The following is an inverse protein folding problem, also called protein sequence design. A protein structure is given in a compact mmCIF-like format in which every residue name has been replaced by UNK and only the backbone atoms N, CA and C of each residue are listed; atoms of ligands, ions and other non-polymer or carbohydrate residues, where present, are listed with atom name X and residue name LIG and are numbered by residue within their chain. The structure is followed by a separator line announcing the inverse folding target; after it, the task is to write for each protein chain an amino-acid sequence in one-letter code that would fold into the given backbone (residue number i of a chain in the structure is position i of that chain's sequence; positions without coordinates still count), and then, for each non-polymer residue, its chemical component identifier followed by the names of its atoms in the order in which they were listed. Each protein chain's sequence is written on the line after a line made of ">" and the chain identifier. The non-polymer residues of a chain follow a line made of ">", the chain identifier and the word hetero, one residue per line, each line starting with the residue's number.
data_IF_896735848042
#
_entry.id   IF_896735848042
#
_cell.length_a   1.000
_cell.length_b   1.000
_cell.length_c   1.000
_cell.angle_alpha   90.00
_cell.angle_beta   90.00
_cell.angle_gamma   90.00
#
_symmetry.space_group_name_H-M   'P 1'
#
loop_
_entity.id
_entity.type
_entity.pdbx_description
1 polymer ?
#
# COMPACT_ATOMS: atom_id res chain seq x y z
N UNK A 1 40.64 -0.08 -3.65
CA UNK A 1 39.57 0.49 -3.96
C UNK A 1 39.85 1.39 -5.62
N UNK A 2 39.11 0.60 -6.25
CA UNK A 2 40.08 0.95 -7.51
C UNK A 2 38.45 2.02 -8.66
N UNK A 3 37.30 1.04 -7.92
CA UNK A 3 36.48 1.84 -8.37
C UNK A 3 34.99 1.40 -7.88
N UNK A 4 33.65 2.57 -7.70
CA UNK A 4 32.39 2.69 -7.07
C UNK A 4 31.47 2.32 -8.20
N UNK A 5 30.94 1.52 -8.13
CA UNK A 5 29.65 1.11 -9.07
C UNK A 5 28.76 1.26 -8.57
N UNK A 6 27.69 2.41 -8.61
CA UNK A 6 26.32 3.42 -8.75
C UNK A 6 25.57 2.65 -9.50
N UNK A 7 24.56 1.64 -9.26
CA UNK A 7 23.37 1.58 -9.50
C UNK A 7 22.30 1.87 -9.35
N UNK A 8 21.82 2.36 -9.84
CA UNK A 8 19.97 3.28 -9.88
C UNK A 8 18.64 2.18 -10.29
N UNK A 9 18.33 1.74 -8.76
CA UNK A 9 17.03 0.54 -9.27
C UNK A 9 15.88 1.04 -8.75
N UNK A 10 14.91 1.03 -9.58
CA UNK A 10 13.69 1.28 -9.41
C UNK A 10 12.75 -0.16 -8.82
N UNK A 11 12.06 0.07 -7.76
CA UNK A 11 11.26 -1.35 -7.35
C UNK A 11 9.93 -0.82 -7.32
N UNK A 12 9.28 -2.11 -7.88
CA UNK A 12 7.59 -1.49 -7.79
C UNK A 12 6.97 -2.79 -7.72
N UNK A 13 6.32 -2.85 -6.60
CA UNK A 13 5.54 -3.88 -6.14
C UNK A 13 3.89 -3.94 -6.38
N UNK A 14 3.26 -4.61 -7.40
CA UNK A 14 1.96 -4.51 -7.41
C UNK A 14 1.19 -5.36 -7.35
N UNK A 15 -0.54 -5.41 -6.30
CA UNK A 15 -1.40 -6.54 -6.01
C UNK A 15 -2.32 -7.23 -7.32
N UNK A 16 -2.78 -7.81 -7.05
CA UNK A 16 -3.74 -8.69 -7.98
C UNK A 16 -4.91 -7.58 -8.03
N UNK A 17 -5.59 -6.15 -7.78
CA UNK A 17 -6.28 -5.10 -7.82
C UNK A 17 -5.36 -4.42 -9.12
N UNK A 18 -4.47 -4.51 -9.07
CA UNK A 18 -3.34 -3.58 -10.39
C UNK A 18 -3.25 -2.28 -9.44
N UNK A 19 -3.05 -2.51 -7.90
CA UNK A 19 -3.07 -1.22 -7.30
C UNK A 19 -1.47 -0.83 -6.35
N UNK A 20 -0.69 -0.33 -6.56
CA UNK A 20 1.12 0.02 -6.65
C UNK A 20 0.83 -0.19 -4.81
N UNK A 21 1.02 -1.03 -4.14
CA UNK A 21 1.98 -1.11 -2.77
C UNK A 21 3.16 -0.90 -2.18
N UNK A 22 4.28 -1.21 -3.26
CA UNK A 22 5.53 -0.58 -3.21
C UNK A 22 6.26 0.23 -4.25
N UNK A 23 6.62 1.30 -3.88
CA UNK A 23 7.25 1.83 -5.14
C UNK A 23 8.43 2.73 -4.54
N UNK A 24 9.66 2.13 -4.73
CA UNK A 24 10.81 3.25 -4.25
C UNK A 24 11.70 3.11 -5.21
N UNK A 25 13.09 4.05 -5.16
CA UNK A 25 14.24 4.55 -6.51
C UNK A 25 15.33 4.97 -5.11
N UNK A 26 16.46 3.87 -5.60
CA UNK A 26 17.26 3.90 -4.56
C UNK A 26 18.79 3.76 -6.01
N UNK A 27 20.05 4.51 -5.00
CA UNK A 27 21.09 4.17 -5.57
C UNK A 27 22.26 3.44 -4.86
N UNK A 28 22.44 1.49 -5.46
CA UNK A 28 22.91 0.85 -4.98
C UNK A 28 24.16 0.91 -5.24
N UNK A 29 25.44 0.77 -3.91
CA UNK A 29 26.43 1.14 -4.17
C UNK A 29 27.34 0.11 -4.14
N UNK A 30 28.48 -0.77 -4.83
CA UNK A 30 28.99 -1.50 -4.26
C UNK A 30 30.89 -1.36 -5.12
N UNK A 31 31.63 -1.77 -4.13
CA UNK A 31 33.08 -1.66 -4.31
C UNK A 31 33.35 -2.69 -5.48
N UNK A 32 34.46 -1.53 -6.19
CA UNK A 32 35.39 -2.98 -7.10
C UNK A 32 36.68 -3.17 -6.69
N UNK A 33 37.46 -3.53 -6.30
CA UNK A 33 38.79 -4.36 -6.22
C UNK A 33 39.27 -5.41 -6.68
N UNK A 34 40.19 -5.13 -7.70
CA UNK A 34 41.37 -5.86 -8.52
C UNK A 34 40.27 -6.73 -9.42
N UNK A 35 39.31 -6.09 -10.07
CA UNK A 35 38.60 -5.72 -11.13
C UNK A 35 37.12 -6.39 -10.67
N UNK A 36 36.83 -7.00 -9.11
CA UNK A 36 35.72 -7.91 -8.93
C UNK A 36 34.78 -6.80 -8.58
N UNK A 37 33.59 -7.66 -8.34
CA UNK A 37 32.81 -7.13 -7.89
C UNK A 37 32.15 -7.34 -5.96
N UNK A 38 32.91 -6.29 -5.55
CA UNK A 38 32.87 -6.15 -3.81
C UNK A 38 30.82 -6.07 -3.57
N UNK A 39 31.34 -6.04 -1.83
CA UNK A 39 29.92 -5.79 -1.13
C UNK A 39 29.52 -4.61 -1.78
N UNK A 40 27.45 -4.88 -1.28
CA UNK A 40 27.10 -3.52 -1.47
C UNK A 40 27.63 -2.71 -0.10
N UNK A 41 27.82 -2.05 -0.39
CA UNK A 41 27.81 -0.75 0.70
C UNK A 41 27.41 0.09 1.61
N UNK A 42 27.06 0.94 2.15
CA UNK A 42 26.39 1.52 3.45
C UNK A 42 25.41 2.85 2.27
N UNK A 43 24.43 3.11 1.99
CA UNK A 43 23.38 3.59 1.17
C UNK A 43 23.84 5.27 1.88
N UNK A 44 24.30 6.27 1.05
CA UNK A 44 24.76 7.45 1.39
C UNK A 44 23.76 8.58 0.55
N UNK A 45 23.11 10.04 1.72
CA UNK A 45 22.58 10.59 0.55
C UNK A 45 23.07 11.07 -0.81
N UNK A 46 21.97 11.20 -1.47
CA UNK A 46 22.04 11.69 -3.22
C UNK A 46 23.54 13.10 -3.02
N UNK A 47 23.56 13.99 -2.08
CA UNK A 47 24.43 14.90 -2.24
C UNK A 47 25.56 14.62 -2.11
N UNK A 48 26.24 13.41 -1.18
CA UNK A 48 27.26 13.15 -1.10
C UNK A 48 28.11 11.93 -2.48
N UNK A 49 27.14 11.20 -3.33
CA UNK A 49 27.56 10.30 -4.12
C UNK A 49 27.61 11.58 -5.56
N UNK A 50 27.81 12.66 -5.63
CA UNK A 50 27.95 13.52 -6.69
C UNK A 50 29.32 13.33 -7.09
N UNK A 51 29.21 13.32 -8.25
CA UNK A 51 30.46 13.19 -9.13
C UNK A 51 30.96 14.36 -8.86
N UNK A 52 32.31 14.67 -8.56
CA UNK A 52 32.97 16.65 -8.44
C UNK A 52 33.43 16.60 -10.62
N UNK A 53 33.63 15.65 -11.05
CA UNK A 53 34.12 16.01 -12.52
C UNK A 53 33.23 15.08 -13.23
N UNK A 54 33.37 15.35 -14.60
CA UNK A 54 32.50 14.30 -15.66
C UNK A 54 33.82 13.49 -16.29
N UNK A 55 34.80 12.38 -16.38
CA UNK A 55 35.36 11.99 -17.23
C UNK A 55 35.12 11.05 -18.66
N UNK A 56 35.32 12.31 -19.68
CA UNK A 56 34.77 11.61 -21.36
C UNK A 56 36.41 11.23 -22.08
N UNK A 57 37.48 10.64 -21.17
CA UNK A 57 38.45 10.01 -21.48
C UNK A 57 38.04 9.14 -22.54
N UNK A 58 38.59 8.84 -23.86
CA UNK A 58 38.50 7.50 -24.21
C UNK A 58 39.13 6.27 -23.96
N UNK A 59 40.02 6.59 -23.33
CA UNK A 59 40.77 5.56 -22.36
C UNK A 59 40.02 5.04 -21.21
N UNK A 60 39.58 6.46 -20.58
CA UNK A 60 38.90 5.60 -19.01
C UNK A 60 37.51 4.76 -19.33
N UNK A 61 37.07 5.34 -20.72
CA UNK A 61 35.83 4.49 -20.94
C UNK A 61 36.16 3.02 -21.68
N UNK A 62 36.88 2.75 -22.52
CA UNK A 62 37.43 1.76 -22.66
C UNK A 62 37.87 1.11 -21.01
N UNK A 63 38.60 1.02 -20.58
CA UNK A 63 38.78 0.65 -18.68
C UNK A 63 37.48 0.08 -18.33
N UNK A 64 36.89 1.28 -18.42
CA UNK A 64 35.26 0.74 -18.06
C UNK A 64 34.88 -0.27 -18.38
N UNK A 65 34.36 -0.27 -19.81
CA UNK A 65 34.03 -1.25 -20.55
C UNK A 65 34.46 -2.80 -20.76
N UNK A 66 36.07 -2.40 -20.45
CA UNK A 66 36.45 -4.25 -19.79
C UNK A 66 35.87 -4.74 -18.41
N UNK A 67 36.34 -3.82 -17.68
CA UNK A 67 35.84 -3.91 -15.97
C UNK A 67 34.03 -4.66 -16.13
N UNK A 68 33.17 -3.52 -16.91
CA UNK A 68 31.60 -4.32 -16.56
C UNK A 68 31.76 -5.84 -17.69
N UNK A 69 32.65 -6.02 -18.30
CA UNK A 69 32.39 -7.49 -18.51
C UNK A 69 32.56 -8.50 -17.68
N UNK A 70 33.53 -7.96 -16.97
CA UNK A 70 34.25 -9.17 -15.74
C UNK A 70 32.93 -8.99 -14.18
N UNK A 71 32.42 -7.59 -14.45
CA UNK A 71 31.40 -7.70 -13.23
C UNK A 71 29.85 -7.84 -13.40
N UNK A 72 29.64 -7.76 -15.12
CA UNK A 72 28.10 -8.26 -15.03
C UNK A 72 27.52 -9.21 -14.51
N UNK A 73 28.18 -10.33 -14.80
CA UNK A 73 27.43 -12.00 -14.19
C UNK A 73 27.20 -11.87 -12.79
N UNK A 74 27.82 -10.72 -11.75
CA UNK A 74 28.28 -10.93 -10.38
C UNK A 74 27.10 -9.86 -10.24
N UNK A 75 26.81 -8.97 -10.71
CA UNK A 75 26.06 -7.84 -10.82
C UNK A 75 24.46 -8.86 -10.67
N UNK A 76 24.36 -9.34 -11.70
CA UNK A 76 23.07 -10.08 -12.36
C UNK A 76 23.16 -10.86 -11.08
N UNK A 77 23.96 -11.63 -10.46
CA UNK A 77 23.65 -12.60 -9.17
C UNK A 77 23.19 -11.86 -7.96
N UNK A 78 23.59 -10.90 -7.33
CA UNK A 78 23.47 -9.70 -6.67
C UNK A 78 21.75 -9.37 -6.56
N UNK A 79 21.80 -8.89 -7.90
CA UNK A 79 20.48 -7.84 -7.97
C UNK A 79 19.30 -9.25 -8.02
N UNK A 80 19.35 -10.26 -8.40
CA UNK A 80 18.15 -11.59 -8.28
C UNK A 80 18.01 -11.92 -6.74
N UNK A 81 19.50 -11.96 -6.14
CA UNK A 81 19.72 -12.00 -4.44
C UNK A 81 18.75 -10.85 -3.87
N UNK A 82 18.69 -9.46 -4.02
CA UNK A 82 17.97 -8.76 -3.13
C UNK A 82 16.71 -8.41 -3.85
N UNK A 83 16.87 -8.90 -5.14
CA UNK A 83 15.00 -9.09 -5.30
C UNK A 83 14.18 -10.08 -4.87
N UNK A 84 14.76 -11.34 -4.67
CA UNK A 84 14.42 -12.55 -3.86
C UNK A 84 14.15 -12.61 -2.28
N UNK A 85 14.77 -11.29 -1.71
CA UNK A 85 14.82 -11.18 -0.41
C UNK A 85 14.23 -9.93 -0.35
N UNK A 86 13.67 -9.15 -1.16
CA UNK A 86 12.76 -8.34 -1.51
C UNK A 86 11.43 -8.92 -1.61
N UNK A 87 11.12 -9.29 -2.15
CA UNK A 87 10.19 -10.76 -2.29
C UNK A 87 9.78 -10.91 -0.89
N UNK A 88 10.45 -11.90 -0.33
CA UNK A 88 10.18 -12.58 0.98
C UNK A 88 9.70 -11.21 2.07
N UNK A 89 10.42 -10.42 2.27
CA UNK A 89 9.92 -9.24 2.88
C UNK A 89 8.60 -8.68 2.60
N UNK A 90 7.94 -8.51 1.41
CA UNK A 90 6.85 -7.94 1.14
C UNK A 90 6.10 -8.74 1.33
N UNK A 91 6.29 -9.72 0.84
CA UNK A 91 5.06 -11.15 1.34
C UNK A 91 5.08 -11.30 2.54
N UNK A 92 5.88 -11.21 4.02
CA UNK A 92 5.88 -11.36 5.37
C UNK A 92 4.81 -9.92 5.83
N UNK A 93 5.06 -8.90 5.26
CA UNK A 93 4.51 -7.16 5.73
C UNK A 93 3.14 -7.45 5.35
N UNK A 94 2.35 -8.20 3.62
CA UNK A 94 1.55 -7.99 2.93
C UNK A 94 1.05 -8.86 4.24
N UNK A 95 1.20 -10.17 4.66
CA UNK A 95 0.63 -11.53 5.44
C UNK A 95 0.22 -10.61 6.46
N UNK A 96 1.19 -10.11 7.41
CA UNK A 96 0.98 -8.95 8.49
C UNK A 96 -0.33 -8.45 8.75
N UNK A 97 0.19 -7.48 7.47
CA UNK A 97 -1.12 -6.24 6.98
C UNK A 97 -2.48 -6.76 6.98
N UNK A 98 -2.53 -8.18 6.07
CA UNK A 98 -3.56 -8.59 5.83
C UNK A 98 -4.47 -9.30 7.05
N UNK A 99 -3.71 -9.72 7.95
CA UNK A 99 -4.10 -10.38 9.09
C UNK A 99 -4.79 -9.28 10.10
N UNK A 100 -3.93 -7.79 10.37
CA UNK A 100 -4.99 -6.71 10.52
C UNK A 100 -5.89 -6.39 10.02
N UNK A 101 -5.91 -5.77 9.10
CA UNK A 101 -7.07 -5.17 7.95
C UNK A 101 -8.36 -6.18 8.16
N UNK A 102 -7.99 -7.66 8.03
CA UNK A 102 -9.33 -8.43 7.74
C UNK A 102 -9.87 -8.48 9.32
N UNK A 103 -9.02 -8.56 9.92
CA UNK A 103 -9.94 -8.03 11.55
C UNK A 103 -10.54 -6.85 11.53
N UNK A 104 -9.99 -5.93 11.39
CA UNK A 104 -9.97 -4.57 11.53
C UNK A 104 -11.52 -4.05 10.35
N UNK A 105 -11.85 -4.84 9.38
CA UNK A 105 -12.72 -4.93 8.79
C UNK A 105 -14.09 -5.60 9.26
N UNK A 106 -13.80 -7.28 9.43
CA UNK A 106 -14.65 -8.05 9.94
C UNK A 106 -15.26 -6.79 11.37
N UNK A 107 -14.94 -6.37 12.53
CA UNK A 107 -15.14 -5.51 13.06
C UNK A 107 -16.23 -4.14 12.97
N UNK A 108 -15.41 -3.67 11.87
CA UNK A 108 -16.09 -2.33 11.46
C UNK A 108 -17.92 -3.26 10.58
N UNK A 109 -17.92 -4.11 9.80
CA UNK A 109 -18.96 -4.61 9.23
C UNK A 109 -19.87 -5.07 10.28
N UNK A 110 -19.15 -5.61 11.60
CA UNK A 110 -20.17 -6.31 12.96
C UNK A 110 -20.69 -5.35 13.50
N UNK A 111 -20.07 -4.34 13.89
CA UNK A 111 -20.51 -2.97 14.70
C UNK A 111 -20.97 -2.84 13.60
N UNK A 112 -21.52 -1.81 12.50
CA UNK A 112 -22.27 -1.72 11.82
C UNK A 112 -24.13 -2.38 11.75
N UNK A 113 -23.69 -3.85 11.43
CA UNK A 113 -24.68 -4.54 11.38
C UNK A 113 -25.18 -4.46 12.92
N UNK A 114 -24.93 -4.61 14.00
CA UNK A 114 -25.43 -3.82 15.21
C UNK A 114 -26.02 -3.03 15.15
N UNK A 115 -25.44 -1.85 14.75
CA UNK A 115 -26.36 -0.48 14.57
C UNK A 115 -27.24 -0.68 14.00
N UNK A 116 -27.20 -1.14 12.37
CA UNK A 116 -28.80 -1.29 12.07
C UNK A 116 -29.13 -2.09 12.78
N UNK A 117 -29.09 -3.18 13.07
CA UNK A 117 -30.22 -3.94 13.93
C UNK A 117 -31.24 -3.42 15.10
N UNK A 118 -30.54 -2.90 15.91
CA UNK A 118 -30.75 -2.02 17.52
C UNK A 118 -31.73 -0.64 16.49
N UNK A 119 -30.95 0.02 15.08
CA UNK A 119 -31.82 1.45 14.83
C UNK A 119 -33.64 0.51 14.08
N UNK A 120 -33.40 -1.08 13.82
CA UNK A 120 -34.93 -1.23 13.53
C UNK A 120 -35.31 -1.61 14.44
N UNK A 121 -34.64 -2.27 15.87
CA UNK A 121 -35.63 -2.27 17.03
C UNK A 121 -35.70 -1.23 17.52
N UNK A 122 -35.32 -0.16 17.98
CA UNK A 122 -35.69 0.63 18.98
C UNK A 122 -35.95 2.15 18.99
N UNK A 123 -36.82 2.45 17.89
CA UNK A 123 -37.45 4.16 17.55
C UNK A 123 -38.58 3.92 16.34
N UNK A 124 -38.55 3.64 15.52
CA UNK A 124 -39.28 4.09 14.36
C UNK A 124 -40.37 2.70 14.11
N UNK A 125 -39.99 1.67 14.34
CA UNK A 125 -40.86 0.44 13.88
C UNK A 125 -41.63 0.25 15.30
N UNK A 126 -40.84 0.36 16.94
CA UNK A 126 -41.94 -0.17 17.85
C UNK A 126 -43.14 0.55 17.96
N UNK A 127 -42.79 1.97 17.78
CA UNK A 127 -43.49 3.50 17.98
C UNK A 127 -44.78 3.17 17.04
N UNK A 128 -44.58 2.50 15.78
CA UNK A 128 -45.61 2.25 14.81
C UNK A 128 -46.44 1.63 15.58
N UNK A 129 -45.81 -0.04 15.56
CA UNK A 129 -46.19 -1.26 15.68
C UNK A 129 -47.05 -0.30 17.09
N UNK A 130 -47.19 0.04 18.21
CA UNK A 130 -47.70 0.63 19.26
C UNK A 130 -48.66 1.42 19.58
N UNK A 131 -48.67 2.38 18.06
CA UNK A 131 -49.57 3.09 17.33
C UNK A 131 -50.60 2.24 16.68
N UNK A 132 -50.21 1.65 15.83
CA UNK A 132 -50.99 0.54 15.30
C UNK A 132 -52.04 -0.39 16.07
N UNK A 133 -51.62 -1.00 17.27
CA UNK A 133 -51.96 -1.54 18.39
C UNK A 133 -52.86 -0.22 19.35
N UNK A 134 -52.92 0.77 19.14
CA UNK A 134 -53.96 1.30 19.73
C UNK A 134 -54.97 1.40 18.99
N UNK A 135 -54.55 2.23 17.70
CA UNK A 135 -55.59 2.05 16.73
C UNK A 135 -56.72 1.00 16.50
N UNK A 136 -56.02 0.10 16.44
CA UNK A 136 -56.65 -1.36 16.40
C UNK A 136 -57.75 -1.89 17.59
N UNK A 137 -57.06 -1.34 18.64
CA UNK A 137 -58.06 -1.29 19.82
C UNK A 137 -59.08 -0.37 19.85
N UNK A 138 -59.04 0.83 19.80
CA UNK A 138 -59.66 2.01 19.36
C UNK A 138 -60.73 1.53 18.54
N UNK A 139 -60.40 1.12 17.37
CA UNK A 139 -61.79 0.40 15.86
C UNK A 139 -62.10 -0.67 16.86
N UNK A 140 -62.02 -1.46 18.28
CA UNK A 140 -63.13 -2.34 18.27
C UNK A 140 -64.21 -1.67 19.71
N UNK A 141 -63.92 -0.02 19.73
CA UNK A 141 -64.85 0.34 20.76
C UNK A 141 -66.16 0.75 19.37
N UNK A 142 -67.45 0.75 19.34
CA UNK A 142 -68.26 1.07 18.47
C UNK A 142 -68.47 2.60 18.27
N UNK A 143 -67.86 3.75 16.83
CA UNK A 143 -68.23 4.62 16.92
C UNK A 143 -69.69 5.45 16.61
N UNK A 144 -70.02 6.21 16.84
CA UNK A 144 -71.29 6.74 16.80
C UNK A 144 -71.11 6.96 15.15
N UNK A 145 -70.27 7.83 14.63
CA UNK A 145 -70.76 7.91 12.83
C UNK A 145 -69.44 7.23 12.20
N UNK A 146 -69.94 6.92 11.12
CA UNK A 146 -69.47 6.24 9.93
C UNK A 146 -67.69 6.66 9.28
N UNK A 147 -67.89 8.59 9.61
CA UNK A 147 -66.38 9.25 8.90
C UNK A 147 -65.63 8.71 9.77
N UNK A 148 -65.98 8.70 11.44
CA UNK A 148 -64.87 8.05 12.02
C UNK A 148 -63.95 6.63 11.50
N UNK A 149 -65.09 6.34 11.53
CA UNK A 149 -64.66 4.59 11.14
C UNK A 149 -63.50 4.37 9.92
N UNK A 150 -64.11 5.56 8.82
CA UNK A 150 -63.20 5.74 7.63
C UNK A 150 -61.95 6.39 7.93
N UNK A 151 -62.05 7.11 8.76
CA UNK A 151 -60.86 7.74 9.08
C UNK A 151 -59.59 7.16 9.67
N UNK A 152 -60.23 6.04 10.72
CA UNK A 152 -59.41 4.87 11.30
C UNK A 152 -58.98 4.03 10.40
N UNK A 153 -59.70 3.71 9.41
CA UNK A 153 -59.50 2.55 8.43
C UNK A 153 -58.03 2.77 7.29
N UNK A 154 -58.25 4.55 7.23
CA UNK A 154 -57.02 5.23 6.58
C UNK A 154 -56.15 5.27 7.36
N UNK A 155 -56.25 5.77 8.43
CA UNK A 155 -54.83 5.76 9.08
C UNK A 155 -53.92 4.59 9.70
N UNK A 156 -55.08 3.36 9.82
CA UNK A 156 -54.26 2.25 9.72
C UNK A 156 -53.52 1.99 8.69
N UNK A 157 -54.18 1.88 7.54
CA UNK A 157 -53.56 1.48 6.33
C UNK A 157 -52.66 2.47 5.89
N UNK A 158 -52.16 3.53 6.18
CA UNK A 158 -51.39 4.40 6.34
C UNK A 158 -50.16 4.22 7.18
N UNK A 159 -49.99 3.62 8.53
CA UNK A 159 -49.33 2.88 9.22
C UNK A 159 -48.97 1.47 8.81
N UNK A 160 -49.69 0.79 8.32
CA UNK A 160 -49.28 -0.37 8.04
C UNK A 160 -48.34 -0.30 6.60
N UNK A 161 -48.32 0.45 5.70
CA UNK A 161 -47.93 0.75 4.53
C UNK A 161 -45.94 1.22 5.27
N UNK A 162 -46.05 2.47 6.08
CA UNK A 162 -45.59 3.16 6.73
C UNK A 162 -44.19 1.56 7.11
N UNK A 163 -44.68 0.88 8.31
CA UNK A 163 -44.33 -0.44 8.45
C UNK A 163 -43.34 -1.18 7.63
N UNK A 164 -44.34 -1.36 6.82
CA UNK A 164 -44.07 -2.41 5.63
C UNK A 164 -42.82 -1.31 4.94
N UNK A 165 -42.74 0.01 4.62
CA UNK A 165 -41.54 0.18 4.28
C UNK A 165 -40.40 0.19 5.29
N UNK A 166 -40.34 1.10 6.08
CA UNK A 166 -39.36 0.66 7.22
C UNK A 166 -38.66 -0.74 7.14
N UNK A 167 -39.68 -2.05 7.79
CA UNK A 167 -39.16 -3.03 7.82
C UNK A 167 -38.18 -3.62 6.25
N UNK A 168 -39.08 -3.52 5.00
CA UNK A 168 -38.58 -3.72 4.38
C UNK A 168 -36.88 -2.92 3.36
N UNK A 169 -36.86 -1.59 3.92
CA UNK A 169 -35.94 -0.83 4.23
C UNK A 169 -34.64 -1.10 4.91
N UNK A 170 -34.66 -1.58 6.48
CA UNK A 170 -33.42 -1.66 7.62
C UNK A 170 -33.31 -3.45 6.61
N UNK A 171 -34.55 -3.85 6.30
CA UNK A 171 -33.92 -5.66 5.80
C UNK A 171 -33.17 -5.79 5.01
N UNK A 172 -33.42 -4.50 3.32
CA UNK A 172 -32.17 -4.57 2.38
C UNK A 172 -30.96 -4.27 2.94
N UNK A 173 -31.08 -3.36 3.49
CA UNK A 173 -29.71 -2.54 4.14
C UNK A 173 -28.80 -3.60 5.18
N UNK A 174 -29.77 -4.39 5.66
CA UNK A 174 -29.11 -5.88 6.57
C UNK A 174 -28.15 -6.75 5.21
N UNK A 175 -28.97 -6.85 4.14
CA UNK A 175 -28.74 -8.04 3.32
C UNK A 175 -27.66 -7.27 2.43
N UNK A 176 -27.89 -6.11 2.29
CA UNK A 176 -26.48 -5.52 1.56
C UNK A 176 -24.90 -5.54 1.76
N UNK A 177 -25.53 -5.14 3.53
CA UNK A 177 -24.33 -5.09 4.45
C UNK A 177 -23.73 -6.69 4.40
N UNK A 178 -24.28 -7.85 4.79
CA UNK A 178 -23.54 -9.35 4.98
C UNK A 178 -22.99 -9.35 3.20
N UNK A 179 -23.53 -9.39 2.45
CA UNK A 179 -23.09 -9.77 1.23
C UNK A 179 -22.18 -8.76 0.97
N UNK A 180 -21.66 -7.83 0.88
CA UNK A 180 -20.55 -6.19 1.02
C UNK A 180 -19.52 -7.02 1.75
N UNK A 181 -19.84 -7.21 3.25
CA UNK A 181 -18.86 -7.53 4.23
C UNK A 181 -18.35 -9.39 3.71
N UNK A 182 -18.79 -10.27 3.01
CA UNK A 182 -18.77 -11.25 2.38
C UNK A 182 -18.01 -10.83 0.75
N UNK A 183 -17.95 -9.72 0.62
CA UNK A 183 -17.28 -9.66 -0.98
C UNK A 183 -16.28 -8.89 -0.53
N UNK A 184 -16.27 -8.20 0.59
CA UNK A 184 -14.68 -7.14 0.86
C UNK A 184 -13.90 -8.12 1.39
N UNK A 185 -14.33 -9.16 2.60
CA UNK A 185 -13.46 -10.26 3.01
C UNK A 185 -12.87 -11.09 2.32
N UNK A 186 -13.57 -11.77 1.43
CA UNK A 186 -12.99 -12.63 0.68
C UNK A 186 -12.49 -12.63 -0.42
N UNK A 187 -13.35 -11.60 -1.42
CA UNK A 187 -12.35 -10.59 -2.50
C UNK A 187 -11.73 -9.68 -2.34
N UNK A 188 -11.85 -8.55 -1.85
CA UNK A 188 -11.28 -7.10 -2.09
C UNK A 188 -9.77 -7.15 -1.22
N UNK A 189 -10.14 -7.45 0.33
CA UNK A 189 -9.06 -7.66 0.78
C UNK A 189 -8.08 -9.14 0.31
N UNK A 190 -7.98 -9.84 0.08
CA UNK A 190 -7.69 -10.98 -0.03
C UNK A 190 -7.01 -10.73 -1.19
N UNK A 191 -7.42 -9.60 -2.40
CA UNK A 191 -6.80 -9.38 -3.78
C UNK A 191 -5.51 -8.30 -3.42
N UNK A 192 -6.05 -7.28 -2.84
CA UNK A 192 -5.51 -6.12 -2.25
C UNK A 192 -4.27 -6.18 -1.44
N UNK A 193 -3.84 -7.33 -1.18
CA UNK A 193 -2.75 -8.05 0.07
C UNK A 193 -2.16 -9.14 -0.34
N UNK A 194 -2.69 -10.16 -1.92
CA UNK A 194 -2.20 -10.85 -2.83
C UNK A 194 -1.15 -10.18 -3.92
N UNK A 195 0.12 -10.54 -3.86
CA UNK A 195 0.94 -9.46 -4.33
C UNK A 195 0.91 -10.03 -6.06
N UNK A 196 0.98 -9.59 -6.91
CA UNK A 196 1.03 -9.57 -8.33
C UNK A 196 1.80 -9.86 -8.75
N UNK A 197 3.08 -11.26 -9.47
CA UNK A 197 3.74 -11.94 -9.27
C UNK A 197 5.19 -11.93 -8.74
N UNK A 198 6.44 -11.33 -8.99
CA UNK A 198 7.66 -10.58 -8.38
C UNK A 198 7.41 -9.14 -8.22
N UNK A 199 8.44 -8.63 -7.58
CA UNK A 199 8.44 -6.75 -7.99
C UNK A 199 9.46 -6.66 -8.87
N UNK A 200 8.79 -5.85 -9.63
CA UNK A 200 9.94 -5.49 -11.04
C UNK A 200 10.85 -4.57 -9.75
N UNK A 201 12.36 -5.01 -10.30
CA UNK A 201 13.69 -4.24 -10.39
C UNK A 201 14.10 -4.00 -11.48
N UNK A 202 13.85 -2.73 -11.93
CA UNK A 202 14.33 -2.16 -13.44
C UNK A 202 15.32 -1.05 -12.98
N UNK A 203 16.67 -1.69 -13.45
CA UNK A 203 17.91 -0.93 -13.44
C UNK A 203 17.43 0.39 -13.98
N UNK A 204 18.09 1.62 -13.69
CA UNK A 204 17.87 3.30 -14.24
C UNK A 204 19.20 3.30 -15.17
N UNK A 205 20.02 4.29 -14.71
CA UNK A 205 20.83 4.54 -14.78
C UNK A 205 22.01 3.53 -14.01
N UNK A 206 23.39 3.47 -14.94
CA UNK A 206 24.63 2.90 -14.16
C UNK A 206 25.90 3.66 -14.78
N UNK A 207 26.59 3.90 -13.11
CA UNK A 207 27.40 4.99 -12.90
C UNK A 207 28.65 4.21 -12.61
N UNK A 208 29.67 4.78 -12.95
CA UNK A 208 31.48 4.02 -12.54
C UNK A 208 31.97 5.48 -12.05
N UNK A 209 32.61 5.75 -10.56
CA UNK A 209 32.85 6.42 -9.85
C UNK A 209 34.63 5.65 -9.69
N UNK A 210 35.68 6.73 -9.97
CA UNK A 210 36.93 6.18 -9.60
C UNK A 210 36.99 6.95 -8.34
N UNK A 211 37.89 6.25 -7.23
CA UNK A 211 38.14 7.48 -6.44
C UNK A 211 39.09 8.58 -6.52
N UNK A 212 39.61 9.52 -6.88
CA UNK A 212 40.27 10.53 -6.50
C UNK A 212 41.49 10.44 -5.91
N UNK A 213 42.39 10.08 -7.22
CA UNK A 213 43.77 9.66 -6.33
C UNK A 213 44.32 11.11 -5.66
N UNK A 214 44.51 11.29 -4.48
CA UNK A 214 44.80 12.47 -4.21
C UNK A 214 46.85 12.45 -4.57
N UNK A 215 46.98 12.83 -5.44
CA UNK A 215 48.36 12.62 -5.78
C UNK A 215 49.20 13.34 -4.28
N UNK A 216 49.87 12.88 -3.89
CA UNK A 216 50.73 13.18 -2.42
C UNK A 216 51.74 14.66 -3.63
N UNK A 217 51.06 15.39 -3.83
CA UNK A 217 51.93 16.61 -4.18
C UNK A 217 53.11 16.87 -2.84
N UNK A 218 54.18 16.25 -2.71
CA UNK A 218 55.30 16.58 -2.00
C UNK A 218 55.45 17.92 -1.65
N UNK A 219 55.27 18.56 -0.77
CA UNK A 219 55.19 20.04 -0.17
C UNK A 219 56.88 20.26 -0.35
N UNK A 220 57.01 21.42 -0.81
CA UNK A 220 58.45 21.77 -1.31
C UNK A 220 58.62 22.64 0.25
N UNK A 221 59.34 22.33 0.41
CA UNK A 221 60.31 23.06 2.09
C UNK A 221 60.38 24.26 1.90
N UNK A 222 60.26 25.39 2.53
CA UNK A 222 60.49 27.06 2.29
C UNK A 222 61.83 27.12 3.19
N UNK A 223 62.91 26.57 2.66
CA UNK A 223 64.21 26.93 3.85
C UNK A 223 65.00 26.22 2.69
N UNK A 224 65.55 27.07 1.30
CA UNK A 224 66.71 26.74 0.99
C UNK A 224 66.93 27.67 0.17
N UNK A 225 67.66 29.17 0.53
CA UNK A 225 68.15 30.36 0.14
C UNK A 225 69.08 31.00 1.17
N UNK A 226 70.22 30.53 1.80
CA UNK A 226 71.35 31.62 2.54
C UNK A 226 72.70 31.29 1.68
N UNK A 227 73.02 31.85 0.92
CA UNK A 227 74.53 32.05 0.31
C UNK A 227 74.53 32.11 -0.90
N UNK A 228 74.75 33.30 -1.66
CA UNK A 228 75.93 34.47 -2.38
C UNK A 228 75.48 35.56 -2.87
#
# INVERSE_FOLDING_TARGET
>A
MDALLLLTVEELGVNDLRETFHHWVQTLRFAIRDGELGELLEGVVPGEDRAIAEVNSPEVIAEAQELWSDIERDLKKQVSRLTIELTQNLQTALANKYQAAAKDEENRFDTRIKEVTKAMSNNSIQKLEVEREALLRDMRQLKLFAEDERAQEEKLKNLDEELNRRQRHYQELLDFLKREKDRVLEKVLTQRYRMRGMPKFSPLPLKYAYPIQKSRRSICDPNDSRNR
#
